data_IF_162443371591
#
_entry.id   IF_162443371591
#
_cell.length_a   1.000
_cell.length_b   1.000
_cell.length_c   1.000
_cell.angle_alpha   90.00
_cell.angle_beta   90.00
_cell.angle_gamma   90.00
#
_symmetry.space_group_name_H-M   'P 1'
#
loop_
_entity.id
_entity.type
_entity.pdbx_description
1 polymer ?
#
# COMPACT_ATOMS: atom_id res chain seq x y z
N UNK A 1 -22.89 -2.75 -5.88
CA UNK A 1 -21.68 -4.38 -6.32
C UNK A 1 -22.31 -4.69 -4.58
N UNK A 2 -22.56 -6.10 -5.19
CA UNK A 2 -22.53 -6.71 -3.89
C UNK A 2 -21.15 -7.34 -2.98
N UNK A 3 -20.85 -7.59 -2.65
CA UNK A 3 -20.20 -8.20 -2.10
C UNK A 3 -19.29 -9.54 -2.26
N UNK A 4 -19.86 -10.36 -2.96
CA UNK A 4 -20.09 -11.30 -3.99
C UNK A 4 -19.17 -10.83 -4.87
N UNK A 5 -19.72 -10.07 -5.76
CA UNK A 5 -19.29 -9.54 -6.86
C UNK A 5 -17.72 -8.73 -6.68
N UNK A 6 -17.55 -8.05 -5.58
CA UNK A 6 -16.28 -7.80 -5.47
C UNK A 6 -15.42 -8.12 -5.02
N UNK A 7 -15.41 -9.39 -4.11
CA UNK A 7 -14.65 -10.61 -3.73
C UNK A 7 -14.15 -11.20 -5.37
N UNK A 8 -15.41 -11.56 -5.90
CA UNK A 8 -15.00 -12.23 -7.18
C UNK A 8 -13.82 -11.51 -8.25
N UNK A 9 -13.80 -9.78 -8.07
CA UNK A 9 -13.64 -9.27 -9.36
C UNK A 9 -12.40 -9.06 -8.51
N UNK A 10 -11.72 -8.78 -7.19
CA UNK A 10 -10.65 -9.17 -6.36
C UNK A 10 -9.70 -10.14 -6.47
N UNK A 11 -10.09 -11.12 -6.60
CA UNK A 11 -9.48 -12.67 -7.01
C UNK A 11 -9.66 -12.71 -8.23
N UNK A 12 -9.96 -12.42 -8.87
CA UNK A 12 -9.72 -12.91 -10.32
C UNK A 12 -8.78 -12.01 -10.77
N UNK A 13 -8.28 -10.67 -10.16
CA UNK A 13 -7.32 -9.57 -10.24
C UNK A 13 -6.32 -10.48 -9.60
N UNK A 14 -6.14 -10.56 -8.58
CA UNK A 14 -4.98 -11.46 -7.85
C UNK A 14 -4.33 -12.50 -8.50
N UNK A 15 -5.28 -13.65 -9.04
CA UNK A 15 -4.60 -14.57 -10.21
C UNK A 15 -3.90 -13.72 -11.56
N UNK A 16 -4.53 -12.36 -12.02
CA UNK A 16 -4.22 -12.04 -12.84
C UNK A 16 -2.59 -11.73 -12.85
N UNK A 17 -2.25 -11.01 -11.10
CA UNK A 17 -0.88 -10.63 -10.59
C UNK A 17 0.11 -11.25 -10.19
N UNK A 18 -0.17 -12.65 -10.01
CA UNK A 18 0.59 -13.56 -10.20
C UNK A 18 1.77 -13.46 -11.49
N UNK A 19 1.27 -13.07 -12.65
CA UNK A 19 1.93 -13.52 -13.66
C UNK A 19 2.37 -11.29 -14.64
N UNK A 20 1.41 -11.21 -13.95
CA UNK A 20 1.56 -9.64 -14.61
C UNK A 20 1.33 -8.38 -13.74
N UNK A 21 1.86 -7.49 -14.23
CA UNK A 21 2.02 -5.97 -13.46
C UNK A 21 0.51 -5.35 -13.15
N UNK A 22 0.39 -4.69 -12.37
CA UNK A 22 -0.83 -3.74 -12.15
C UNK A 22 -0.50 -2.77 -13.48
N UNK A 23 -1.80 -2.04 -13.69
CA UNK A 23 -1.21 -1.01 -14.64
C UNK A 23 -1.43 0.11 -13.90
N UNK A 24 -1.44 0.36 -12.94
CA UNK A 24 -1.16 1.37 -11.99
C UNK A 24 0.41 1.36 -11.69
N UNK A 25 0.95 0.49 -11.44
CA UNK A 25 2.16 -0.09 -11.18
C UNK A 25 3.43 0.50 -12.54
N UNK A 26 2.54 0.06 -13.33
CA UNK A 26 3.98 0.29 -14.54
C UNK A 26 3.32 1.58 -15.07
N UNK A 27 2.04 2.60 -14.74
CA UNK A 27 1.75 3.88 -15.16
C UNK A 27 2.35 4.51 -14.11
N UNK A 28 2.48 4.66 -12.84
CA UNK A 28 3.25 5.27 -11.48
C UNK A 28 4.69 4.86 -11.30
N UNK A 29 4.79 3.58 -11.19
CA UNK A 29 6.57 3.63 -10.94
C UNK A 29 7.42 3.62 -12.21
N UNK A 30 7.13 2.77 -13.40
CA UNK A 30 7.92 2.21 -14.41
C UNK A 30 7.64 3.54 -15.30
N UNK A 31 6.66 4.07 -15.75
CA UNK A 31 6.74 5.59 -16.25
C UNK A 31 6.30 6.63 -16.02
N UNK A 32 6.35 7.01 -14.72
CA UNK A 32 6.48 7.89 -13.75
C UNK A 32 5.09 9.25 -14.13
N UNK A 33 4.36 8.61 -14.92
CA UNK A 33 2.90 8.97 -15.19
C UNK A 33 1.83 9.10 -13.50
N UNK A 34 1.12 10.39 -13.46
CA UNK A 34 0.48 10.67 -11.81
C UNK A 34 -0.14 11.74 -12.21
N UNK A 35 -1.41 11.10 -12.52
CA UNK A 35 -2.26 12.12 -12.74
C UNK A 35 -2.73 13.35 -12.05
N UNK A 36 -2.89 13.27 -10.81
CA UNK A 36 -3.02 14.33 -9.81
C UNK A 36 -1.71 15.39 -9.69
N UNK A 37 -0.98 15.51 -10.70
CA UNK A 37 -0.02 15.97 -10.77
C UNK A 37 1.00 15.88 -9.40
N UNK A 38 0.81 15.33 -8.17
CA UNK A 38 1.54 15.25 -6.71
C UNK A 38 3.05 14.85 -6.70
N UNK A 39 3.41 15.76 -6.34
CA UNK A 39 5.03 15.65 -6.24
C UNK A 39 5.75 17.20 -6.12
N UNK A 40 6.31 17.56 -5.10
CA UNK A 40 6.94 18.47 -4.61
C UNK A 40 8.36 18.94 -5.98
N UNK A 41 7.95 20.41 -6.19
CA UNK A 41 8.88 20.57 -7.13
C UNK A 41 9.28 19.51 -8.36
N UNK A 42 7.53 19.04 -8.73
CA UNK A 42 7.27 18.74 -10.40
C UNK A 42 8.37 17.08 -10.19
N UNK A 43 8.36 16.26 -9.17
CA UNK A 43 9.69 14.90 -8.52
C UNK A 43 8.30 14.61 -8.11
N UNK A 44 8.67 12.62 -8.77
CA UNK A 44 7.65 11.99 -8.33
C UNK A 44 8.31 11.25 -7.26
N UNK A 45 9.60 11.48 -6.30
CA UNK A 45 9.90 10.36 -5.61
C UNK A 45 9.24 10.41 -4.48
N UNK A 46 8.88 11.72 -3.93
CA UNK A 46 8.05 11.98 -2.55
C UNK A 46 6.91 11.28 -2.65
N UNK A 47 5.81 11.80 -4.02
CA UNK A 47 5.05 10.48 -4.02
C UNK A 47 5.09 9.31 -4.19
N UNK A 48 6.09 8.44 -4.63
CA UNK A 48 6.43 7.16 -4.53
C UNK A 48 7.07 6.72 -3.44
N UNK A 49 7.40 7.27 -2.26
CA UNK A 49 8.06 6.78 -1.11
C UNK A 49 6.65 6.56 -0.42
N UNK A 50 5.88 7.60 -0.30
CA UNK A 50 4.20 7.61 0.60
C UNK A 50 3.78 6.65 -0.18
N UNK A 51 3.06 6.69 -1.30
CA UNK A 51 2.26 5.95 -1.58
C UNK A 51 2.47 4.52 -1.34
N UNK A 52 4.34 4.00 -1.79
CA UNK A 52 4.85 2.94 -1.72
C UNK A 52 4.40 2.45 -0.36
N UNK A 53 4.70 3.17 1.19
CA UNK A 53 4.18 2.71 2.07
C UNK A 53 3.22 2.90 2.83
N UNK A 54 2.11 3.73 2.21
CA UNK A 54 0.87 3.50 2.72
C UNK A 54 0.10 2.45 1.54
N UNK A 55 0.73 1.49 0.69
CA UNK A 55 0.14 0.46 -0.20
C UNK A 55 0.45 -0.47 0.78
N UNK A 56 2.11 -0.24 1.29
CA UNK A 56 2.03 -1.95 2.55
C UNK A 56 1.33 -1.59 3.78
N UNK A 57 1.01 -0.27 4.26
CA UNK A 57 0.46 0.03 5.23
C UNK A 57 -0.92 -1.07 5.34
N UNK A 58 -1.64 -0.61 4.26
CA UNK A 58 -2.94 -1.16 3.87
C UNK A 58 -2.78 -3.15 3.95
N UNK A 59 -1.73 -3.03 3.57
CA UNK A 59 -1.61 -5.00 3.49
C UNK A 59 -1.04 -5.37 4.82
N UNK A 60 -0.47 -4.56 5.80
CA UNK A 60 -0.08 -4.64 7.57
C UNK A 60 -0.85 -4.59 7.80
N UNK A 61 -1.73 -4.10 8.04
CA UNK A 61 -3.35 -3.57 8.91
C UNK A 61 -4.29 -5.05 8.60
N UNK A 62 -4.50 -5.38 7.34
CA UNK A 62 -5.42 -6.52 7.20
C UNK A 62 -4.42 -7.50 7.70
N UNK A 63 -3.37 -7.73 7.68
CA UNK A 63 -2.92 -9.26 8.04
C UNK A 63 -3.18 -8.78 9.79
N UNK A 64 -2.79 -7.58 10.47
CA UNK A 64 -3.05 -7.32 11.57
C UNK A 64 -4.51 -7.60 12.02
N UNK A 65 -5.48 -7.37 11.27
CA UNK A 65 -7.17 -7.30 11.74
C UNK A 65 -6.83 -9.15 11.48
N UNK A 66 -6.80 -9.71 10.25
CA UNK A 66 -7.14 -11.54 9.86
C UNK A 66 -6.41 -12.20 10.78
N UNK A 67 -5.42 -11.49 11.96
CA UNK A 67 -4.79 -12.73 12.54
C UNK A 67 -5.51 -12.42 13.74
N UNK A 68 -6.03 -11.39 14.30
CA UNK A 68 -7.03 -10.80 15.55
C UNK A 68 -7.96 -11.49 15.41
N UNK A 69 -8.26 -11.69 14.33
CA UNK A 69 -9.79 -12.46 14.15
C UNK A 69 -10.05 -14.01 14.04
N UNK A 70 -8.59 -14.72 14.09
CA UNK A 70 -8.62 -15.49 14.59
C UNK A 70 -8.72 -16.43 16.20
N UNK A 71 -8.88 -15.04 17.01
CA UNK A 71 -8.86 -14.88 18.74
C UNK A 71 -10.64 -14.50 18.50
N UNK A 72 -11.06 -15.65 19.15
CA UNK A 72 -12.79 -15.52 19.61
C UNK A 72 -12.91 -14.64 20.66
N UNK A 73 -11.83 -13.89 21.08
CA UNK A 73 -12.42 -12.51 22.40
C UNK A 73 -12.42 -11.24 20.93
N UNK A 74 -12.29 -11.27 20.03
CA UNK A 74 -12.53 -10.15 19.08
C UNK A 74 -13.83 -10.38 18.40
N UNK A 75 -14.31 -9.49 18.41
CA UNK A 75 -16.41 -9.76 17.81
C UNK A 75 -15.92 -9.40 16.30
N UNK A 76 -17.63 -9.62 15.19
CA UNK A 76 -17.31 -9.46 13.35
C UNK A 76 -17.51 -7.72 13.60
N UNK A 77 -18.16 -7.27 14.77
CA UNK A 77 -18.58 -5.53 14.72
C UNK A 77 -17.10 -4.88 14.76
N UNK A 78 -16.07 -5.53 16.02
CA UNK A 78 -14.51 -5.19 15.98
C UNK A 78 -13.89 -5.28 14.87
N UNK A 79 -13.95 -6.12 14.19
CA UNK A 79 -13.04 -6.76 12.96
C UNK A 79 -13.40 -5.74 11.80
N UNK A 80 -15.01 -5.14 11.73
CA UNK A 80 -15.48 -4.17 10.82
C UNK A 80 -14.65 -2.67 10.89
N UNK A 81 -14.95 -2.17 12.42
CA UNK A 81 -14.58 -1.43 12.80
C UNK A 81 -12.99 -0.95 12.74
N UNK A 82 -12.02 -1.76 12.78
CA UNK A 82 -10.59 -1.64 12.76
C UNK A 82 -10.44 -1.89 11.38
N UNK A 83 -11.18 -2.18 10.55
CA UNK A 83 -11.38 -2.40 9.12
C UNK A 83 -11.13 -0.63 8.21
N UNK A 84 -12.78 -0.44 8.97
CA UNK A 84 -12.78 0.71 8.51
C UNK A 84 -11.87 1.74 8.66
N UNK A 85 -11.68 1.74 9.68
CA UNK A 85 -10.49 2.66 10.32
C UNK A 85 -9.08 2.93 10.10
N UNK A 86 -8.92 1.67 10.14
CA UNK A 86 -7.46 1.53 9.47
C UNK A 86 -6.78 1.65 7.89
N UNK A 87 -7.74 1.13 7.35
CA UNK A 87 -7.01 1.03 5.56
C UNK A 87 -7.36 1.98 5.01
N UNK A 88 -8.76 2.87 5.18
CA UNK A 88 -9.30 3.75 4.73
C UNK A 88 -8.57 5.22 3.97
N UNK A 89 -7.71 5.69 5.03
CA UNK A 89 -6.69 7.30 4.55
C UNK A 89 -5.39 6.45 3.82
N UNK A 90 -4.82 4.91 4.33
CA UNK A 90 -3.57 5.43 3.46
C UNK A 90 -4.02 4.40 1.52
N UNK A 91 -5.52 3.84 1.59
CA UNK A 91 -5.78 3.56 0.61
C UNK A 91 -6.23 5.04 -0.18
N UNK A 92 -6.95 5.68 0.62
CA UNK A 92 -7.45 7.01 -0.33
C UNK A 92 -5.99 7.66 -0.29
N UNK A 93 -5.15 8.00 -0.01
CA UNK A 93 -3.81 8.82 -0.66
C UNK A 93 -3.17 7.72 -1.69
N UNK A 94 -3.13 6.64 -1.76
CA UNK A 94 -2.37 5.61 -2.29
C UNK A 94 -3.43 6.19 -3.87
N UNK A 95 -4.42 5.75 -3.55
CA UNK A 95 -5.55 6.46 -4.60
C UNK A 95 -5.35 7.77 -5.61
N UNK A 96 -4.92 8.89 -4.32
CA UNK A 96 -4.33 10.21 -4.70
C UNK A 96 -3.17 10.37 -5.45
N UNK A 97 -2.21 9.37 -5.17
CA UNK A 97 -0.57 9.17 -5.50
C UNK A 97 -0.92 8.07 -7.26
N UNK A 98 -2.31 8.34 -7.84
CA UNK A 98 -2.11 6.92 -8.36
C UNK A 98 -2.73 5.62 -8.71
N UNK A 99 -2.75 5.21 -7.59
CA UNK A 99 -3.10 3.71 -7.35
C UNK A 99 -4.70 3.36 -7.21
N UNK A 100 -5.67 4.57 -8.48
CA UNK A 100 -6.67 4.00 -8.40
C UNK A 100 -7.81 2.65 -8.33
N UNK A 101 -6.63 1.65 -8.86
CA UNK A 101 -7.66 0.31 -8.42
C UNK A 101 -7.75 -0.25 -7.16
N UNK A 102 -6.70 0.00 -6.04
CA UNK A 102 -6.25 -0.30 -4.45
C UNK A 102 -7.64 0.87 -4.02
N UNK A 103 -7.45 1.99 -4.02
CA UNK A 103 -8.47 2.63 -4.01
C UNK A 103 -9.73 2.47 -3.84
N UNK A 104 -10.00 2.10 -5.08
CA UNK A 104 -11.43 1.44 -5.89
C UNK A 104 -11.62 0.16 -4.50
N UNK A 105 -10.51 -0.90 -4.82
CA UNK A 105 -10.90 -2.34 -4.06
C UNK A 105 -11.16 -1.89 -2.52
N UNK A 106 -10.78 -1.11 -2.01
CA UNK A 106 -10.39 -0.91 -0.46
C UNK A 106 -11.95 0.27 0.00
N UNK A 107 -12.31 1.18 -0.84
CA UNK A 107 -13.68 2.10 -0.85
C UNK A 107 -14.60 1.15 -1.00
N UNK A 108 -14.81 0.25 -1.81
CA UNK A 108 -15.90 -0.56 -2.33
C UNK A 108 -15.96 -1.81 -0.91
N UNK A 109 -14.74 -1.80 -0.77
CA UNK A 109 -14.98 -3.23 0.79
C UNK A 109 -15.60 -2.23 1.62
N UNK A 110 -15.06 -1.03 2.06
CA UNK A 110 -15.69 -0.53 3.06
C UNK A 110 -17.23 0.05 2.90
N UNK A 111 -17.66 0.34 1.47
CA UNK A 111 -19.39 0.57 1.68
C UNK A 111 -19.92 -0.58 1.88
N UNK A 112 -19.70 -1.73 1.35
CA UNK A 112 -20.28 -3.07 1.72
C UNK A 112 -20.08 -3.76 2.76
N UNK A 113 -19.05 -3.23 3.19
CA UNK A 113 -18.54 -4.24 4.56
C UNK A 113 -19.71 -4.51 5.52
N UNK A 114 -20.70 -3.42 6.03
CA UNK A 114 -21.75 -3.90 6.84
C UNK A 114 -22.50 -4.73 6.34
N UNK A 115 -23.25 -5.44 5.31
CA UNK A 115 -23.59 -5.97 4.69
C UNK A 115 -23.26 -7.18 4.81
N UNK A 116 -22.18 -7.77 4.79
CA UNK A 116 -21.70 -9.32 4.78
C UNK A 116 -22.01 -10.08 6.35
N UNK A 117 -22.75 -11.01 5.94
CA UNK A 117 -23.70 -12.25 6.87
C UNK A 117 -22.73 -12.75 7.78
N UNK A 118 -21.91 -12.95 7.67
CA UNK A 118 -20.84 -14.08 8.78
C UNK A 118 -19.29 -13.41 8.70
N UNK A 119 -18.70 -13.96 9.91
CA UNK A 119 -17.82 -14.18 9.91
C UNK A 119 -16.67 -14.71 9.00
N UNK A 120 -17.16 -16.06 8.17
CA UNK A 120 -16.22 -16.49 6.90
C UNK A 120 -16.31 -15.73 5.59
N UNK A 121 -16.98 -14.52 5.59
CA UNK A 121 -17.38 -13.78 4.60
C UNK A 121 -17.18 -13.09 4.66
N UNK A 122 -16.65 -12.43 5.97
CA UNK A 122 -16.23 -10.98 6.11
C UNK A 122 -14.91 -11.08 6.01
N UNK A 123 -14.28 -12.01 6.50
CA UNK A 123 -12.75 -12.63 6.23
C UNK A 123 -11.90 -12.99 4.83
N UNK A 124 -12.89 -13.47 4.17
CA UNK A 124 -12.69 -13.83 3.06
C UNK A 124 -12.27 -12.66 2.29
N UNK A 125 -13.53 -11.44 2.28
CA UNK A 125 -13.28 -10.22 1.60
C UNK A 125 -11.95 -9.53 1.77
N UNK A 126 -12.02 -9.35 3.06
CA UNK A 126 -10.80 -9.10 4.07
C UNK A 126 -9.02 -9.45 3.62
N UNK A 127 -9.24 -11.06 3.03
CA UNK A 127 -8.44 -11.64 2.90
C UNK A 127 -8.19 -11.11 1.55
N UNK A 128 -9.10 -10.95 0.56
CA UNK A 128 -9.01 -10.74 -0.70
C UNK A 128 -8.13 -9.60 -0.78
N UNK A 129 -8.50 -8.44 -0.28
CA UNK A 129 -8.00 -7.08 -0.24
C UNK A 129 -6.61 -7.13 0.38
N UNK A 130 -6.38 -7.87 0.88
CA UNK A 130 -5.15 -8.62 1.77
C UNK A 130 -4.10 -9.02 0.70
N UNK A 131 -4.20 -9.83 -0.30
CA UNK A 131 -3.46 -10.41 -1.27
C UNK A 131 -3.18 -9.46 -2.46
N UNK A 132 -4.31 -8.41 -2.99
CA UNK A 132 -4.28 -7.63 -3.68
C UNK A 132 -3.17 -6.48 -3.44
N UNK A 133 -3.08 -6.03 -2.09
CA UNK A 133 -2.30 -4.94 -1.72
C UNK A 133 -1.02 -5.69 -1.34
N UNK A 134 -0.56 -6.50 -1.19
CA UNK A 134 0.64 -7.63 -0.74
C UNK A 134 1.39 -8.26 -2.39
N UNK A 135 0.43 -8.21 -3.49
CA UNK A 135 0.53 -8.39 -5.02
C UNK A 135 1.07 -6.89 -5.69
N UNK A 136 0.38 -6.11 -4.78
CA UNK A 136 0.86 -4.39 -5.26
C UNK A 136 2.31 -4.25 -4.94
N UNK A 137 2.34 -4.47 -3.49
CA UNK A 137 3.41 -3.75 -2.90
C UNK A 137 5.10 -4.71 -3.78
N UNK A 138 4.48 -6.16 -3.91
CA UNK A 138 5.44 -7.05 -4.72
C UNK A 138 6.08 -6.42 -6.33
N UNK A 139 5.27 -5.81 -7.05
CA UNK A 139 5.05 -5.33 -8.10
C UNK A 139 6.09 -4.11 -8.20
N UNK A 140 5.48 -3.11 -7.18
CA UNK A 140 5.74 -1.89 -6.88
C UNK A 140 7.47 -2.41 -6.48
N UNK A 141 8.06 -2.94 -5.68
CA UNK A 141 9.37 -3.34 -5.60
C UNK A 141 10.32 -3.76 -6.47
N UNK A 142 9.63 -4.39 -7.78
CA UNK A 142 10.28 -4.98 -8.82
C UNK A 142 10.52 -3.67 -9.78
N UNK A 143 10.01 -2.89 -9.96
CA UNK A 143 9.76 -1.85 -10.94
C UNK A 143 10.62 -0.18 -10.42
N UNK A 144 10.38 -0.45 -8.83
CA UNK A 144 11.33 0.53 -8.08
C UNK A 144 12.67 0.99 -8.38
N UNK A 145 12.99 2.25 -8.75
CA UNK A 145 14.19 2.30 -9.35
C UNK A 145 15.03 2.48 -8.05
N UNK A 146 15.80 1.27 -7.34
CA UNK A 146 16.53 1.24 -6.56
C UNK A 146 17.61 1.48 -6.77
N UNK A 147 18.22 1.69 -7.65
CA UNK A 147 19.38 2.35 -8.42
C UNK A 147 19.74 3.67 -7.74
N UNK A 148 18.35 4.70 -7.71
CA UNK A 148 18.89 5.48 -6.56
C UNK A 148 19.45 5.61 -5.10
N UNK A 149 19.59 4.48 -4.60
CA UNK A 149 20.12 4.34 -3.33
C UNK A 149 21.67 4.56 -3.62
N UNK A 150 22.41 4.66 -4.54
CA UNK A 150 23.68 4.92 -4.91
C UNK A 150 23.70 6.32 -4.83
N UNK A 151 22.74 7.07 -5.13
CA UNK A 151 23.04 8.92 -4.70
C UNK A 151 23.29 8.98 -2.77
N UNK A 152 22.64 8.06 -2.11
CA UNK A 152 22.88 7.89 -1.02
C UNK A 152 23.65 7.12 -0.09
N UNK A 153 25.22 6.92 -0.26
CA UNK A 153 25.65 5.75 0.21
C UNK A 153 25.69 5.72 2.14
N UNK A 154 25.90 4.62 2.53
CA UNK A 154 26.45 5.32 3.93
C UNK A 154 27.26 5.63 4.23
N UNK A 155 27.30 6.81 4.99
CA UNK A 155 28.46 7.49 5.68
C UNK A 155 29.53 6.58 6.75
N UNK A 156 30.44 6.88 6.07
CA UNK A 156 31.96 6.23 6.48
C UNK A 156 32.74 6.94 7.11
N UNK A 157 33.68 6.13 8.24
CA UNK A 157 34.59 6.77 9.05
C UNK A 157 35.13 8.32 8.61
N UNK A 158 35.48 8.25 7.03
CA UNK A 158 35.99 9.43 6.57
C UNK A 158 35.29 10.78 6.79
N UNK A 159 34.17 10.39 6.23
CA UNK A 159 32.63 11.30 6.40
C UNK A 159 32.51 11.45 7.53
N UNK A 160 32.80 10.87 8.49
CA UNK A 160 32.54 11.12 10.48
C UNK A 160 33.51 12.03 10.20
N UNK A 161 35.02 11.79 10.19
CA UNK A 161 36.02 13.07 10.69
C UNK A 161 35.88 14.71 9.95
N UNK A 162 35.36 14.60 8.45
CA UNK A 162 35.35 15.79 7.62
C UNK A 162 33.56 16.80 8.70
N UNK A 163 32.86 16.05 8.79
CA UNK A 163 31.80 16.15 9.66
C UNK A 163 32.42 17.06 10.82
N UNK A 164 33.06 16.26 11.84
CA UNK A 164 33.91 16.91 13.21
C UNK A 164 34.56 18.12 12.66
N UNK A 165 35.74 18.19 11.76
CA UNK A 165 36.25 19.22 11.14
C UNK A 165 35.82 20.60 11.03
N UNK A 166 34.50 20.44 10.24
CA UNK A 166 33.57 21.06 10.08
C UNK A 166 33.21 22.02 11.18
N UNK A 167 32.38 20.66 12.25
CA UNK A 167 31.62 21.01 13.09
C UNK A 167 32.72 22.27 14.46
N UNK A 168 33.81 21.77 14.18
CA UNK A 168 34.91 22.48 15.13
C UNK A 168 35.06 23.33 14.77
N UNK A 169 34.84 24.08 13.91
CA UNK A 169 35.22 25.58 12.98
C UNK A 169 36.74 25.63 12.76
N UNK A 170 37.37 24.15 12.34
CA UNK A 170 38.78 24.09 11.41
C UNK A 170 38.32 23.80 9.93
N UNK A 171 38.26 25.12 9.68
CA UNK A 171 38.22 24.79 8.00
C UNK A 171 39.93 25.95 7.81
#
# INVERSE_FOLDING_TARGET
MTWNELKDKIDKENVRLESDPPQDVVRVIHYRIIDSESGTGGNVLGNWFFSFTDIRYVAAYLYQILNLALDERFTDEQIRFMAARMISQPAEFAGYCGFNDLWFFVKTTLEVIEEIPDRESLLSLLNAVFLYASHLHTWINHYFPWVANYLFPPTGPADVEAMQSYLSGKE
#
